data_IF_365626464765
#
_entry.id   IF_365626464765
#
_cell.length_a   1.000
_cell.length_b   1.000
_cell.length_c   1.000
_cell.angle_alpha   90.00
_cell.angle_beta   90.00
_cell.angle_gamma   90.00
#
_symmetry.space_group_name_H-M   'P 1'
#
loop_
_entity.id
_entity.type
_entity.pdbx_description
1 polymer ?
#
# COMPACT_ATOMS: atom_id res chain seq x y z
N UNK A 1 -2.87 -8.47 44.38
CA UNK A 1 -1.75 -7.99 43.75
C UNK A 1 -2.69 -6.55 42.61
N UNK A 2 -2.17 -5.46 43.22
CA UNK A 2 -2.40 -4.92 42.40
C UNK A 2 -1.90 -4.32 40.87
N UNK A 3 -0.90 -5.13 40.63
CA UNK A 3 0.50 -4.88 39.63
C UNK A 3 -0.48 -5.64 38.66
N UNK A 4 0.34 -4.97 36.98
CA UNK A 4 -0.16 -5.75 35.93
C UNK A 4 0.76 -7.03 35.53
N UNK A 5 -0.02 -7.88 34.19
CA UNK A 5 0.50 -9.43 33.84
C UNK A 5 1.88 -8.87 33.38
N UNK A 6 2.11 -10.18 32.46
CA UNK A 6 3.02 -10.35 31.27
C UNK A 6 2.09 -10.63 30.05
N UNK A 7 2.36 -10.13 28.82
CA UNK A 7 1.71 -10.07 27.89
C UNK A 7 2.80 -10.66 26.93
N UNK A 8 2.69 -11.93 26.37
CA UNK A 8 4.02 -12.13 25.40
C UNK A 8 3.00 -12.60 23.96
N UNK A 9 3.32 -11.74 22.96
CA UNK A 9 3.04 -11.72 21.07
C UNK A 9 3.90 -12.35 20.62
N UNK A 10 3.85 -13.73 19.69
CA UNK A 10 4.88 -13.99 18.70
C UNK A 10 4.59 -14.54 17.87
N UNK A 11 4.24 -13.03 17.26
CA UNK A 11 3.97 -12.83 15.46
C UNK A 11 4.77 -13.20 14.29
N UNK A 12 4.61 -14.21 13.38
CA UNK A 12 4.93 -14.39 12.31
C UNK A 12 5.17 -13.39 11.10
N UNK A 13 3.57 -13.01 10.65
CA UNK A 13 3.95 -11.99 9.79
C UNK A 13 3.81 -10.65 9.61
N UNK A 14 2.53 -10.28 10.29
CA UNK A 14 2.53 -9.38 11.09
C UNK A 14 1.29 -9.04 12.55
N UNK A 15 1.54 -8.38 12.83
CA UNK A 15 0.53 -7.52 13.88
C UNK A 15 -0.93 -6.55 13.82
N UNK A 16 -2.05 -6.81 13.05
CA UNK A 16 -2.43 -5.77 12.53
C UNK A 16 -3.84 -5.32 13.77
N UNK A 17 -3.68 -4.23 13.96
CA UNK A 17 -4.74 -3.67 14.74
C UNK A 17 -5.45 -2.47 13.95
N UNK A 18 -7.00 -3.13 14.23
CA UNK A 18 -7.62 -2.39 13.81
C UNK A 18 -9.23 -1.77 14.60
N UNK A 19 -9.89 -1.28 14.29
CA UNK A 19 -11.32 -0.94 14.41
C UNK A 19 -11.44 -1.15 16.53
N UNK A 20 -10.70 -0.06 16.89
CA UNK A 20 -10.63 0.06 18.77
C UNK A 20 -9.80 -1.03 19.41
N UNK A 21 -9.35 -1.65 18.60
CA UNK A 21 -8.00 -2.86 19.40
C UNK A 21 -7.62 -2.68 20.46
N UNK A 22 -7.42 -3.54 21.43
CA UNK A 22 -6.55 -2.97 22.68
C UNK A 22 -5.78 -4.07 23.53
N UNK A 23 -4.62 -3.87 23.15
CA UNK A 23 -3.40 -4.55 24.02
C UNK A 23 -3.12 -3.89 25.08
N UNK A 24 -3.89 -4.54 26.79
CA UNK A 24 -3.73 -3.71 27.73
C UNK A 24 -2.97 -4.64 28.75
N UNK A 25 -1.78 -4.06 29.23
CA UNK A 25 -1.54 -4.74 30.73
C UNK A 25 -1.77 -3.54 32.11
N UNK A 26 -2.34 -2.24 31.53
CA UNK A 26 -2.53 -1.25 32.37
C UNK A 26 -2.98 -2.12 33.93
N UNK A 27 -2.61 -1.51 34.92
CA UNK A 27 -2.39 -1.65 36.33
C UNK A 27 -2.42 -0.82 37.97
N UNK A 28 -3.10 -0.97 38.53
CA UNK A 28 -3.25 -0.18 39.65
C UNK A 28 -4.40 0.89 39.73
N UNK A 29 -5.15 1.23 40.51
CA UNK A 29 -6.15 2.48 40.64
C UNK A 29 -5.87 3.24 42.13
N UNK A 30 -6.80 4.33 42.10
CA UNK A 30 -6.62 5.34 43.48
C UNK A 30 -6.80 4.00 44.92
N UNK A 31 -7.78 3.38 44.63
CA UNK A 31 -7.90 2.48 45.43
C UNK A 31 -6.95 1.41 46.32
N UNK A 32 -6.25 0.84 44.82
CA UNK A 32 -5.25 -0.04 44.75
C UNK A 32 -3.89 0.01 44.33
N UNK A 33 -2.80 0.59 44.57
CA UNK A 33 -1.61 1.11 43.87
C UNK A 33 -1.21 -0.24 43.55
N UNK A 34 -0.58 0.05 42.36
CA UNK A 34 -0.05 -1.41 41.22
C UNK A 34 1.02 -0.79 40.40
N UNK A 35 1.81 -1.17 39.70
CA UNK A 35 2.77 -1.42 38.83
C UNK A 35 2.30 -1.86 37.43
N UNK A 36 2.13 -0.57 35.95
CA UNK A 36 2.14 -1.44 34.98
C UNK A 36 2.67 -2.82 34.39
N UNK A 37 2.29 -3.47 33.21
CA UNK A 37 2.59 -4.65 33.53
C UNK A 37 3.49 -4.94 32.13
N UNK A 38 4.03 -5.72 31.52
CA UNK A 38 5.31 -5.89 30.65
C UNK A 38 4.62 -6.66 29.23
N UNK A 39 4.36 -5.86 28.44
CA UNK A 39 4.03 -6.17 26.82
C UNK A 39 5.36 -6.39 26.22
N UNK A 40 5.63 -7.49 25.61
CA UNK A 40 6.54 -8.15 24.34
C UNK A 40 5.86 -8.61 23.21
N UNK A 41 6.37 -8.36 22.05
CA UNK A 41 5.59 -8.50 21.09
C UNK A 41 7.32 -8.73 19.75
N UNK A 42 7.38 -9.89 19.80
CA UNK A 42 8.51 -10.76 18.92
C UNK A 42 7.75 -10.91 17.65
N UNK A 43 8.71 -10.40 16.46
CA UNK A 43 8.36 -11.02 15.30
C UNK A 43 9.68 -12.36 15.10
N UNK A 44 9.97 -13.11 15.85
CA UNK A 44 11.09 -14.16 15.42
C UNK A 44 11.44 -14.59 14.00
N UNK A 45 10.45 -14.32 12.91
CA UNK A 45 10.52 -14.74 11.68
C UNK A 45 12.14 -14.26 11.65
N UNK A 46 12.39 -14.89 9.91
CA UNK A 46 13.62 -15.01 9.04
C UNK A 46 13.09 -13.66 8.70
N UNK A 47 12.11 -12.96 8.27
CA UNK A 47 11.28 -12.47 7.65
C UNK A 47 11.13 -10.88 8.26
N UNK A 48 11.18 -10.61 9.73
CA UNK A 48 11.09 -9.93 10.75
C UNK A 48 9.60 -8.62 10.53
N UNK A 49 8.73 -9.92 11.19
CA UNK A 49 7.16 -9.21 10.35
C UNK A 49 6.79 -7.96 11.61
N UNK A 50 5.73 -7.62 10.42
CA UNK A 50 5.23 -5.98 10.87
C UNK A 50 4.37 -5.48 12.53
N UNK A 51 4.45 -4.72 12.80
CA UNK A 51 3.01 -4.27 14.24
C UNK A 51 2.75 -2.99 13.23
N UNK A 52 1.51 -2.63 13.24
CA UNK A 52 0.96 -1.91 12.38
C UNK A 52 -0.24 -1.77 13.20
N UNK A 53 -1.06 -0.37 13.46
CA UNK A 53 -2.17 0.35 13.56
C UNK A 53 -2.78 1.10 12.46
N UNK A 54 -3.88 1.33 12.39
CA UNK A 54 -4.80 2.14 11.62
C UNK A 54 -4.87 3.55 12.56
N UNK A 55 -4.04 4.46 12.15
CA UNK A 55 -3.65 5.45 12.82
C UNK A 55 -4.85 6.32 13.19
N UNK A 56 -6.32 6.08 12.66
CA UNK A 56 -7.56 6.98 13.02
C UNK A 56 -8.80 5.66 13.78
N UNK A 57 -8.29 4.63 14.29
CA UNK A 57 -8.85 3.37 14.76
C UNK A 57 -9.07 3.18 16.14
N UNK A 58 -8.03 4.65 16.85
CA UNK A 58 -8.17 4.07 18.00
C UNK A 58 -7.76 2.95 18.51
N UNK A 59 -6.60 2.23 18.10
CA UNK A 59 -6.22 1.43 18.56
C UNK A 59 -4.85 0.91 19.04
N UNK A 60 -4.91 0.20 20.63
CA UNK A 60 -4.17 1.33 21.51
C UNK A 60 -2.72 -0.16 22.16
N UNK A 61 -2.11 0.44 22.52
CA UNK A 61 -1.12 -0.95 23.09
C UNK A 61 -0.66 -0.15 24.33
N UNK A 62 -1.14 -0.50 25.74
CA UNK A 62 -1.28 0.63 27.05
C UNK A 62 -0.54 -0.61 28.04
N UNK A 63 0.48 -0.32 28.90
CA UNK A 63 1.41 -0.71 30.16
C UNK A 63 1.09 0.27 30.77
N UNK A 64 0.10 1.07 31.18
CA UNK A 64 0.13 2.02 32.09
C UNK A 64 -0.07 1.64 33.36
N UNK A 65 -0.06 2.48 34.49
CA UNK A 65 -0.12 2.27 35.97
C UNK A 65 -0.65 3.60 36.67
N UNK A 66 -0.83 3.15 37.85
CA UNK A 66 -1.48 4.53 38.89
C UNK A 66 -0.30 4.70 39.60
N UNK A 67 0.25 4.34 40.62
CA UNK A 67 0.75 4.33 41.40
C UNK A 67 2.77 4.69 41.41
N UNK A 68 2.70 3.56 40.86
CA UNK A 68 4.32 2.98 40.98
C UNK A 68 5.16 3.37 39.73
N UNK A 69 5.80 2.27 38.92
CA UNK A 69 6.41 2.88 37.84
C UNK A 69 5.23 2.14 36.76
N UNK A 70 5.99 2.94 35.59
CA UNK A 70 4.38 2.30 34.58
C UNK A 70 5.49 1.07 33.85
N UNK A 71 4.27 0.50 32.89
CA UNK A 71 4.73 -0.83 32.86
C UNK A 71 6.50 -0.89 31.35
N UNK A 72 6.45 -1.89 31.10
CA UNK A 72 7.80 -2.00 30.06
C UNK A 72 7.04 -2.51 28.38
N UNK A 73 6.83 -1.99 27.15
CA UNK A 73 6.66 -2.36 26.02
C UNK A 73 7.96 -2.24 25.33
N UNK A 74 8.00 -3.66 24.96
CA UNK A 74 9.01 -4.12 23.78
C UNK A 74 8.70 -4.62 22.79
N UNK A 75 9.16 -4.20 21.40
CA UNK A 75 8.26 -4.29 20.13
C UNK A 75 9.86 -4.48 19.39
N UNK A 76 9.82 -6.18 19.10
CA UNK A 76 10.91 -6.29 18.04
C UNK A 76 10.30 -6.88 16.68
N UNK A 77 10.50 -6.10 15.65
CA UNK A 77 9.58 -6.29 14.52
C UNK A 77 10.30 -5.49 13.03
N UNK A 78 10.21 -5.64 11.99
CA UNK A 78 11.37 -4.30 11.14
C UNK A 78 10.28 -3.10 10.89
N UNK A 79 9.28 -2.97 11.33
CA UNK A 79 8.94 -1.55 11.29
C UNK A 79 7.50 -1.56 12.22
N UNK A 80 7.50 -0.70 12.79
CA UNK A 80 6.16 -0.03 13.68
C UNK A 80 5.66 0.91 13.03
N UNK A 81 4.26 1.00 13.13
CA UNK A 81 3.61 1.89 11.88
C UNK A 81 2.16 2.12 12.58
N UNK A 82 1.77 3.52 12.52
CA UNK A 82 0.19 3.97 12.86
C UNK A 82 -0.01 4.30 14.30
N UNK A 83 0.82 3.98 15.60
CA UNK A 83 1.07 4.43 16.61
C UNK A 83 1.63 5.67 16.52
N UNK A 84 0.96 6.47 17.93
CA UNK A 84 1.54 7.79 18.60
C UNK A 84 1.86 7.42 19.67
N UNK A 85 3.26 7.39 20.34
CA UNK A 85 3.75 7.21 21.36
C UNK A 85 3.18 8.71 22.40
N UNK A 86 2.50 8.32 23.35
CA UNK A 86 2.13 9.15 24.39
C UNK A 86 2.53 8.99 25.51
N UNK A 87 2.53 9.55 26.58
CA UNK A 87 2.81 9.76 28.19
C UNK A 87 1.87 10.27 28.98
N UNK A 88 2.20 10.13 29.93
CA UNK A 88 0.65 11.00 31.05
C UNK A 88 -0.74 10.93 30.63
N UNK A 89 -1.21 9.89 30.09
CA UNK A 89 -2.39 9.88 29.66
C UNK A 89 -3.24 8.60 30.30
N UNK A 90 -3.55 8.45 30.72
CA UNK A 90 -4.84 7.53 31.72
C UNK A 90 -4.79 6.62 30.66
N UNK A 91 -5.79 5.34 30.91
CA UNK A 91 -6.39 4.15 29.63
C UNK A 91 -7.64 5.03 28.98
N UNK A 92 -8.19 5.41 30.35
CA UNK A 92 -9.32 5.75 29.79
C UNK A 92 -9.42 6.94 28.81
N UNK A 93 -8.49 7.97 28.85
CA UNK A 93 -8.12 9.54 28.20
C UNK A 93 -7.72 8.88 26.71
N UNK A 94 -6.79 7.63 26.36
CA UNK A 94 -6.49 7.14 25.36
C UNK A 94 -7.54 6.41 24.81
N UNK A 95 -8.04 5.13 25.45
CA UNK A 95 -9.09 4.79 24.93
C UNK A 95 -10.29 5.56 24.48
N UNK A 96 -10.32 6.70 24.73
CA UNK A 96 -11.34 7.66 24.28
C UNK A 96 -11.03 8.82 23.30
N UNK A 97 -9.73 8.77 22.38
CA UNK A 97 -9.18 9.89 21.34
C UNK A 97 -9.53 9.32 20.17
N UNK A 98 -8.88 9.59 19.37
CA UNK A 98 -9.24 9.26 17.82
C UNK A 98 -7.93 8.57 17.30
N UNK A 99 -7.01 8.73 18.42
CA UNK A 99 -5.25 8.01 17.23
C UNK A 99 -5.25 6.54 17.73
N UNK A 100 -4.53 5.33 17.00
CA UNK A 100 -3.60 5.14 17.63
C UNK A 100 -2.56 5.09 18.48
N UNK A 101 -2.61 4.81 19.51
CA UNK A 101 -1.15 4.78 20.72
C UNK A 101 -0.51 3.85 21.32
N UNK A 102 0.58 3.83 21.45
CA UNK A 102 1.43 3.39 22.64
C UNK A 102 1.62 3.81 23.81
N UNK A 103 1.48 3.60 25.10
CA UNK A 103 2.22 3.83 26.19
C UNK A 103 2.39 3.32 27.12
N UNK A 104 3.18 3.16 28.47
CA UNK A 104 3.69 3.01 29.27
C UNK A 104 3.70 4.00 30.72
N UNK A 105 2.92 4.94 30.82
CA UNK A 105 3.20 5.71 31.78
C UNK A 105 2.89 5.17 33.18
N UNK A 106 3.07 6.32 34.13
CA UNK A 106 2.73 6.26 35.55
C UNK A 106 1.97 7.49 35.83
N UNK A 107 0.90 7.40 36.82
CA UNK A 107 0.24 8.62 36.93
C UNK A 107 0.56 9.14 38.23
N UNK A 108 1.03 8.20 39.04
CA UNK A 108 1.64 9.01 40.38
C UNK A 108 3.37 9.06 40.61
N UNK A 109 3.73 8.09 40.22
CA UNK A 109 5.20 7.57 40.39
C UNK A 109 6.01 7.48 38.65
N UNK A 110 6.78 6.75 38.27
CA UNK A 110 7.65 6.89 37.62
C UNK A 110 7.15 6.31 36.26
N UNK A 111 7.92 6.81 34.96
CA UNK A 111 6.96 6.96 33.61
C UNK A 111 7.85 5.27 33.37
N UNK A 112 7.28 4.49 32.04
CA UNK A 112 7.75 2.84 32.38
C UNK A 112 8.21 3.79 30.85
N UNK A 113 8.66 2.40 30.14
CA UNK A 113 9.88 2.13 29.15
C UNK A 113 8.51 1.64 27.76
N UNK A 114 9.57 2.35 26.51
CA UNK A 114 8.82 1.81 25.23
C UNK A 114 10.06 1.49 24.68
N UNK A 115 10.73 0.07 23.93
CA UNK A 115 11.50 0.03 23.47
C UNK A 115 11.16 -0.68 21.98
N UNK A 116 11.29 0.33 21.03
CA UNK A 116 10.61 -0.41 19.93
C UNK A 116 12.45 -0.51 18.99
N UNK A 117 12.62 -2.20 18.94
CA UNK A 117 13.86 -2.15 17.93
C UNK A 117 13.58 -2.45 17.16
N UNK A 118 13.29 -1.67 15.19
CA UNK A 118 13.14 -1.93 14.37
C UNK A 118 14.39 -1.74 13.13
N UNK A 119 14.37 -2.24 12.31
CA UNK A 119 15.50 -2.11 11.00
C UNK A 119 14.96 -1.26 10.61
N UNK A 120 16.11 -0.37 10.40
CA UNK A 120 16.49 0.60 9.99
C UNK A 120 16.50 0.66 8.58
N UNK A 121 15.85 1.09 7.27
CA UNK A 121 16.12 0.65 6.24
C UNK A 121 16.89 1.97 5.65
N UNK A 122 17.91 2.50 5.29
CA UNK A 122 18.24 2.87 4.68
C UNK A 122 17.45 3.37 3.15
N UNK A 123 17.06 4.29 3.09
CA UNK A 123 16.76 4.24 1.33
C UNK A 123 17.71 4.82 0.06
N UNK A 124 18.85 5.49 0.81
CA UNK A 124 20.19 6.17 0.06
C UNK A 124 20.87 4.90 -0.78
N UNK A 125 20.68 3.37 0.20
CA UNK A 125 21.17 2.42 -0.39
C UNK A 125 21.04 2.29 -1.66
N UNK A 126 19.65 2.61 -2.45
CA UNK A 126 19.24 2.01 -3.63
C UNK A 126 19.68 3.22 -4.63
N UNK A 127 20.02 3.50 -4.80
CA UNK A 127 20.74 4.82 -5.87
C UNK A 127 21.69 4.20 -6.32
N UNK A 128 21.62 3.38 -7.31
CA UNK A 128 22.40 3.16 -8.04
C UNK A 128 22.54 3.89 -9.27
N UNK A 129 24.14 5.06 -8.54
CA UNK A 129 23.97 6.06 -9.91
C UNK A 129 24.51 5.46 -11.17
N UNK A 130 23.82 6.13 -12.38
CA UNK A 130 24.16 5.37 -13.78
C UNK A 130 25.87 5.70 -14.34
N UNK A 131 26.44 4.51 -14.91
CA UNK A 131 27.70 5.08 -15.21
C UNK A 131 27.54 5.97 -16.15
N UNK A 132 28.43 7.29 -16.36
CA UNK A 132 28.10 8.61 -17.18
C UNK A 132 29.22 8.04 -18.31
N UNK A 133 29.67 6.97 -18.35
CA UNK A 133 30.61 6.87 -19.54
C UNK A 133 29.64 6.07 -20.73
N UNK A 134 29.19 7.53 -21.23
CA UNK A 134 29.26 7.73 -22.95
C UNK A 134 30.56 7.21 -23.59
N UNK A 135 30.64 6.07 -24.13
CA UNK A 135 31.40 5.88 -24.79
C UNK A 135 31.27 6.98 -26.11
N UNK A 136 32.51 7.58 -26.36
CA UNK A 136 32.77 8.41 -27.50
C UNK A 136 32.65 8.23 -29.05
N UNK A 137 31.40 8.62 -29.78
CA UNK A 137 31.31 7.81 -30.72
C UNK A 137 32.03 8.05 -31.68
N UNK A 138 32.53 9.49 -31.46
CA UNK A 138 33.73 9.69 -32.48
C UNK A 138 34.99 8.78 -32.65
N UNK A 139 35.36 7.71 -31.54
CA UNK A 139 36.50 6.65 -31.99
C UNK A 139 35.87 5.49 -32.58
N UNK A 140 34.59 5.42 -32.28
CA UNK A 140 34.16 4.22 -33.40
C UNK A 140 33.53 4.47 -35.28
N UNK A 141 34.27 5.14 -35.20
CA UNK A 141 34.18 5.53 -36.81
C UNK A 141 35.24 4.92 -37.37
N UNK A 142 35.47 3.96 -37.82
CA UNK A 142 36.47 3.64 -38.75
C UNK A 142 36.95 3.82 -40.03
N UNK A 143 38.12 4.53 -40.05
CA UNK A 143 38.45 5.14 -41.69
C UNK A 143 38.31 3.91 -42.52
N UNK A 144 37.20 3.52 -43.65
CA UNK A 144 37.64 2.38 -44.83
C UNK A 144 38.95 2.90 -46.11
N UNK A 145 39.04 2.13 -46.03
CA UNK A 145 40.03 2.83 -47.61
C UNK A 145 39.52 3.05 -49.03
N UNK A 146 39.36 3.91 -49.55
CA UNK A 146 39.14 4.24 -50.34
C UNK A 146 40.00 3.47 -51.90
N UNK A 147 38.58 2.94 -53.06
CA UNK A 147 39.36 2.61 -53.95
C UNK A 147 39.89 3.16 -54.85
N UNK A 148 40.84 3.01 -55.39
CA UNK A 148 41.61 3.81 -56.19
C UNK A 148 41.14 3.98 -57.40
N UNK A 149 40.25 3.77 -57.71
CA UNK A 149 39.49 4.11 -59.23
C UNK A 149 38.66 5.53 -59.58
N UNK A 150 39.20 6.64 -59.87
CA UNK A 150 38.52 8.11 -59.93
C UNK A 150 36.99 8.26 -60.24
N UNK A 151 36.04 6.59 -60.41
CA UNK A 151 34.37 6.90 -60.57
C UNK A 151 33.59 6.56 -59.62
N UNK A 152 33.98 6.23 -58.54
CA UNK A 152 33.16 5.41 -57.23
C UNK A 152 33.09 6.76 -56.24
N UNK A 153 33.54 7.76 -56.25
CA UNK A 153 33.67 9.25 -56.06
C UNK A 153 31.68 9.62 -56.18
N UNK A 154 31.00 9.38 -56.98
CA UNK A 154 29.96 10.02 -56.88
C UNK A 154 28.78 8.93 -55.72
N UNK A 155 29.23 8.60 -55.40
CA UNK A 155 27.99 8.22 -54.02
C UNK A 155 28.92 8.52 -52.86
N UNK A 156 27.82 9.60 -51.99
CA UNK A 156 28.23 10.49 -51.27
C UNK A 156 27.80 9.51 -50.31
N UNK A 157 28.26 8.59 -49.12
CA UNK A 157 27.94 7.95 -48.24
C UNK A 157 27.70 9.08 -46.97
N UNK A 158 26.06 9.38 -47.00
CA UNK A 158 25.48 9.93 -46.13
C UNK A 158 25.09 9.38 -44.55
N UNK A 159 25.68 9.52 -43.86
CA UNK A 159 25.70 9.29 -42.17
C UNK A 159 24.32 10.27 -42.02
N UNK A 160 23.49 9.65 -41.78
CA UNK A 160 21.84 10.58 -41.17
C UNK A 160 21.81 9.53 -40.11
N UNK A 161 21.70 10.22 -38.97
CA UNK A 161 21.15 10.50 -37.68
C UNK A 161 19.67 10.73 -37.58
N UNK A 162 18.76 9.85 -38.11
CA UNK A 162 17.38 9.85 -37.88
C UNK A 162 17.35 9.73 -36.50
N UNK A 163 17.33 10.88 -35.58
CA UNK A 163 17.09 10.61 -34.17
C UNK A 163 15.78 11.25 -33.70
N UNK A 164 14.73 10.11 -33.67
CA UNK A 164 13.79 10.57 -32.90
C UNK A 164 14.09 10.53 -31.51
N UNK A 165 14.37 11.81 -31.00
CA UNK A 165 14.73 12.26 -29.68
C UNK A 165 15.26 13.35 -29.28
N UNK A 166 14.69 14.45 -29.68
CA UNK A 166 15.34 15.21 -28.44
C UNK A 166 15.42 14.77 -27.34
N UNK A 167 16.03 15.45 -26.67
CA UNK A 167 16.06 15.59 -25.03
C UNK A 167 14.84 15.51 -24.88
N UNK A 168 14.13 15.10 -23.35
CA UNK A 168 12.58 15.33 -22.93
C UNK A 168 12.40 16.36 -22.48
N UNK A 169 11.40 17.03 -22.87
CA UNK A 169 11.51 18.26 -22.04
C UNK A 169 11.01 18.69 -20.95
N UNK A 170 12.10 20.07 -20.98
CA UNK A 170 12.09 19.79 -19.53
C UNK A 170 9.98 19.78 -18.92
N UNK A 171 10.14 19.57 -17.07
CA UNK A 171 8.87 19.98 -16.61
C UNK A 171 7.96 21.57 -16.94
N UNK A 172 9.09 22.22 -16.91
CA UNK A 172 8.66 23.87 -17.12
C UNK A 172 8.56 24.22 -18.42
N UNK A 173 9.09 23.51 -19.84
CA UNK A 173 8.64 23.91 -21.25
C UNK A 173 7.02 23.64 -21.66
N UNK A 174 7.12 24.58 -22.23
CA UNK A 174 5.44 24.82 -23.37
C UNK A 174 5.35 23.52 -24.01
N UNK A 175 4.11 22.68 -23.59
CA UNK A 175 3.33 22.18 -24.30
C UNK A 175 3.28 22.54 -25.97
N UNK A 176 4.16 21.92 -26.93
CA UNK A 176 4.04 22.09 -28.56
C UNK A 176 2.82 21.04 -29.02
N UNK A 177 2.01 21.37 -29.81
CA UNK A 177 0.83 20.79 -30.28
C UNK A 177 1.05 19.49 -31.03
N UNK A 178 1.88 18.53 -30.46
CA UNK A 178 1.51 17.45 -31.88
C UNK A 178 1.93 16.24 -30.88
N UNK A 179 1.45 16.10 -30.02
CA UNK A 179 1.55 14.41 -29.08
C UNK A 179 0.29 13.99 -29.06
N UNK A 180 0.12 12.81 -29.31
CA UNK A 180 -0.49 11.98 -29.15
C UNK A 180 -1.24 11.41 -27.81
N UNK A 181 -2.35 11.95 -27.35
CA UNK A 181 -2.94 11.99 -26.16
C UNK A 181 -2.84 10.79 -25.65
N UNK A 182 -1.56 10.35 -24.26
CA UNK A 182 -2.18 9.58 -23.68
C UNK A 182 -3.19 9.81 -22.32
N UNK A 183 -3.93 8.71 -22.73
CA UNK A 183 -5.35 8.43 -21.83
C UNK A 183 -4.57 9.14 -20.25
N UNK A 184 -5.41 9.97 -19.53
CA UNK A 184 -5.19 9.91 -18.18
C UNK A 184 -5.67 8.87 -17.72
N UNK A 185 -5.38 8.91 -16.57
CA UNK A 185 -5.93 8.20 -15.24
C UNK A 185 -6.18 9.42 -14.48
N UNK A 186 -7.20 9.28 -13.79
CA UNK A 186 -8.22 10.15 -13.54
C UNK A 186 -8.15 9.24 -11.81
N UNK A 187 -7.74 9.78 -11.31
CA UNK A 187 -7.76 9.74 -9.72
C UNK A 187 -8.78 10.70 -9.06
N UNK A 188 -10.05 9.62 -9.20
CA UNK A 188 -11.25 11.13 -8.25
C UNK A 188 -10.80 11.63 -6.83
N UNK A 189 -10.49 12.37 -6.91
CA UNK A 189 -10.55 13.65 -5.56
C UNK A 189 -11.37 14.62 -5.76
N UNK A 190 -12.13 14.52 -5.60
CA UNK A 190 -13.36 15.66 -5.44
C UNK A 190 -13.02 16.56 -3.95
N UNK A 191 -12.68 17.65 -4.93
CA UNK A 191 -12.68 19.07 -4.05
C UNK A 191 -13.82 20.32 -5.36
N UNK A 192 -14.36 20.99 -3.91
CA UNK A 192 -14.60 22.19 -4.51
C UNK A 192 -14.32 22.98 -5.21
N UNK A 193 -15.13 23.69 -6.48
CA UNK A 193 -15.34 25.09 -6.64
C UNK A 193 -16.69 25.49 -6.70
N UNK A 194 -16.99 26.76 -5.80
CA UNK A 194 -18.25 27.40 -5.88
C UNK A 194 -18.12 28.38 -7.59
N UNK A 195 -18.86 28.12 -8.70
CA UNK A 195 -19.56 29.05 -9.63
C UNK A 195 -21.01 29.01 -9.75
N UNK A 196 -21.40 30.53 -9.06
CA UNK A 196 -22.54 30.83 -8.90
C UNK A 196 -23.21 31.07 -10.87
N UNK A 197 -24.07 29.76 -11.42
CA UNK A 197 -24.50 30.69 -12.42
C UNK A 197 -25.94 29.64 -12.64
N UNK A 198 -26.98 30.57 -11.99
CA UNK A 198 -28.37 30.23 -12.68
C UNK A 198 -28.62 29.77 -13.86
N UNK A 199 -28.63 28.38 -14.32
CA UNK A 199 -29.17 28.09 -15.47
C UNK A 199 -30.72 27.15 -14.71
N UNK A 200 -31.22 27.18 -15.63
CA UNK A 200 -32.71 26.61 -16.07
C UNK A 200 -32.91 24.82 -16.02
N UNK A 201 -33.47 23.92 -15.47
CA UNK A 201 -33.62 22.71 -15.34
C UNK A 201 -34.08 21.72 -16.89
N UNK A 202 -33.68 21.56 -18.06
CA UNK A 202 -34.07 21.01 -18.73
C UNK A 202 -34.59 19.34 -18.05
N UNK A 203 -35.46 18.87 -19.07
CA UNK A 203 -36.69 17.72 -18.53
C UNK A 203 -35.75 16.73 -18.60
N UNK A 204 -36.16 15.60 -17.82
CA UNK A 204 -35.52 14.45 -17.79
C UNK A 204 -36.01 13.62 -19.58
N UNK A 205 -34.82 12.81 -19.80
CA UNK A 205 -35.76 11.49 -21.09
C UNK A 205 -35.01 10.40 -20.05
N UNK A 206 -35.18 9.19 -19.82
CA UNK A 206 -35.16 7.88 -19.20
C UNK A 206 -33.47 7.24 -19.53
N UNK A 207 -32.18 7.57 -18.79
CA UNK A 207 -31.35 6.41 -19.18
C UNK A 207 -31.80 5.42 -19.25
N UNK A 208 -30.97 4.17 -19.85
CA UNK A 208 -31.18 3.03 -19.65
C UNK A 208 -30.66 3.00 -18.04
N UNK A 209 -31.38 2.23 -17.37
CA UNK A 209 -30.77 1.67 -15.90
C UNK A 209 -29.59 0.79 -15.78
N UNK A 210 -28.89 0.42 -15.25
CA UNK A 210 -27.85 -0.30 -15.43
C UNK A 210 -28.21 -1.79 -14.77
N UNK A 211 -28.12 -2.40 -15.65
CA UNK A 211 -28.70 -3.73 -14.56
C UNK A 211 -27.26 -4.82 -14.63
N UNK A 212 -27.23 -5.76 -13.67
CA UNK A 212 -26.25 -6.43 -13.71
C UNK A 212 -26.39 -7.76 -14.27
N UNK A 213 -24.67 -8.29 -14.51
CA UNK A 213 -25.32 -9.70 -15.41
C UNK A 213 -25.54 -11.20 -14.37
N UNK A 214 -26.44 -11.25 -14.97
CA UNK A 214 -27.13 -12.48 -14.01
C UNK A 214 -26.99 -13.86 -15.05
N UNK A 215 -25.85 -14.08 -15.57
CA UNK A 215 -25.81 -15.45 -16.62
C UNK A 215 -24.29 -15.03 -17.35
N UNK A 216 -23.91 -16.12 -17.83
CA UNK A 216 -22.45 -16.05 -18.81
C UNK A 216 -23.22 -17.02 -20.03
N UNK A 217 -22.68 -16.61 -21.46
CA UNK A 217 -22.66 -17.92 -22.45
C UNK A 217 -21.62 -17.42 -22.93
N UNK A 218 -20.87 -18.88 -23.53
CA UNK A 218 -19.68 -19.05 -25.03
C UNK A 218 -20.47 -18.84 -26.01
N UNK A 219 -19.60 -17.86 -26.89
CA UNK A 219 -19.54 -17.16 -28.10
C UNK A 219 -19.11 -18.30 -28.99
N UNK A 220 -19.47 -18.35 -30.16
CA UNK A 220 -18.61 -18.99 -31.54
C UNK A 220 -17.33 -19.26 -31.65
N UNK A 221 -16.56 -18.16 -31.06
CA UNK A 221 -14.91 -18.30 -30.64
C UNK A 221 -14.03 -18.44 -29.80
N UNK A 222 -15.31 -18.95 -28.32
CA UNK A 222 -14.82 -19.46 -27.30
C UNK A 222 -14.96 -18.29 -26.41
N UNK A 223 -15.35 -17.28 -26.63
CA UNK A 223 -15.05 -15.63 -26.01
C UNK A 223 -16.54 -15.90 -24.80
N UNK A 224 -16.56 -15.61 -23.28
CA UNK A 224 -17.43 -15.35 -22.36
C UNK A 224 -18.37 -14.25 -22.71
N UNK A 225 -19.45 -14.49 -22.94
CA UNK A 225 -20.32 -12.66 -23.07
C UNK A 225 -21.17 -12.63 -21.43
N UNK A 226 -21.00 -11.89 -20.95
CA UNK A 226 -22.40 -11.72 -19.74
C UNK A 226 -23.53 -11.23 -20.02
N UNK A 227 -24.43 -11.85 -20.14
CA UNK A 227 -25.71 -11.20 -20.26
C UNK A 227 -27.13 -11.01 -19.25
N UNK A 228 -27.41 -10.01 -18.98
CA UNK A 228 -28.51 -9.78 -18.17
C UNK A 228 -29.90 -10.27 -17.93
N UNK A 229 -29.99 -11.55 -18.71
CA UNK A 229 -31.03 -12.26 -18.90
C UNK A 229 -30.54 -13.90 -19.48
N UNK A 230 -30.74 -14.61 -18.01
CA UNK A 230 -30.20 -16.09 -18.33
C UNK A 230 -31.09 -17.06 -18.17
N UNK A 231 -30.90 -18.27 -19.69
CA UNK A 231 -31.89 -18.91 -20.06
C UNK A 231 -31.95 -19.61 -18.92
N UNK A 232 -33.50 -19.89 -18.31
CA UNK A 232 -34.15 -21.14 -17.56
C UNK A 232 -33.75 -22.55 -18.17
N UNK A 233 -32.70 -22.75 -17.16
CA UNK A 233 -32.60 -23.97 -17.13
C UNK A 233 -33.63 -25.27 -17.15
N UNK A 234 -34.28 -25.88 -17.66
CA UNK A 234 -34.64 -27.32 -17.77
C UNK A 234 -33.89 -28.59 -17.11
N UNK A 235 -34.12 -28.85 -16.08
CA UNK A 235 -33.49 -29.93 -15.43
C UNK A 235 -33.78 -31.63 -16.77
N UNK A 236 -32.90 -31.23 -17.16
CA UNK A 236 -32.84 -33.33 -17.63
C UNK A 236 -33.11 -33.62 -16.76
N UNK A 237 -33.80 -35.00 -16.45
CA UNK A 237 -33.93 -35.98 -15.87
C UNK A 237 -32.61 -37.52 -16.09
N UNK A 238 -32.00 -37.39 -15.23
CA UNK A 238 -30.95 -38.28 -15.21
C UNK A 238 -31.09 -39.76 -15.67
N UNK A 239 -31.30 -40.14 -17.10
CA UNK A 239 -31.84 -41.37 -17.78
C UNK A 239 -30.21 -42.43 -17.34
N UNK A 240 -29.88 -42.66 -16.34
CA UNK A 240 -28.45 -43.00 -16.07
C UNK A 240 -29.35 -44.65 -15.87
N UNK A 241 -29.38 -45.82 -16.79
CA UNK A 241 -29.55 -47.43 -16.52
C UNK A 241 -28.69 -47.99 -15.72
N UNK A 242 -27.89 -47.88 -14.76
CA UNK A 242 -27.39 -49.02 -13.71
C UNK A 242 -27.31 -50.17 -13.97
N UNK A 243 -26.66 -50.65 -15.02
CA UNK A 243 -25.88 -52.32 -14.99
C UNK A 243 -24.80 -52.23 -15.81
N UNK A 244 -23.59 -52.40 -15.08
CA UNK A 244 -22.81 -53.59 -15.37
C UNK A 244 -21.89 -53.15 -16.54
N UNK A 245 -20.45 -53.54 -16.09
CA UNK A 245 -19.05 -53.26 -16.45
C UNK A 245 -18.91 -54.97 -16.59
N UNK A 246 -18.51 -55.35 -17.47
CA UNK A 246 -17.93 -56.63 -17.75
C UNK A 246 -16.63 -55.99 -19.20
N UNK A 247 -15.26 -56.94 -18.62
CA UNK A 247 -14.28 -56.97 -19.72
C UNK A 247 -14.12 -55.93 -21.08
#
# INVERSE_FOLDING_TARGET
>A
SGNGGDIGLNIQDFLLLRHGSLISATAGTSNRPGNGGNIRINNPGDRGGFVIAVPWENSDIIANAYADSGGRIEIFTNRNWGFQQRQGLTENQLRNNTTSDISASSQLGRQGEIVTDTLDVDPTQGIVELPVDLVDPTQQITQGCRPLTANASKQQSEFVITGRGGLPPSPDDPVSSGTVPIPWVARDIANATNVTSSVELPTSTPTTTLVEAQGMIHGANGEVILIAQAATATPHQSGFSNKFCHQ
#
